data_IF_157303123597
#
_entry.id   IF_157303123597
#
_cell.length_a   1.000
_cell.length_b   1.000
_cell.length_c   1.000
_cell.angle_alpha   90.00
_cell.angle_beta   90.00
_cell.angle_gamma   90.00
#
_symmetry.space_group_name_H-M   'P 1'
#
loop_
_entity.id
_entity.type
_entity.pdbx_description
1 polymer ?
#
# COMPACT_ATOMS: atom_id res chain seq x y z
N UNK A 1 7.86 -12.73 -2.41
CA UNK A 1 6.89 -12.25 -3.69
C UNK A 1 6.85 -10.69 -3.37
N UNK A 2 7.05 -10.43 -4.17
CA UNK A 2 7.15 -8.69 -3.62
C UNK A 2 6.15 -8.24 -4.90
N UNK A 3 5.06 -7.87 -4.21
CA UNK A 3 3.92 -7.42 -5.11
C UNK A 3 4.20 -5.51 -5.16
N UNK A 4 4.30 -5.17 -6.00
CA UNK A 4 4.43 -3.79 -6.95
C UNK A 4 3.62 -3.29 -7.93
N UNK A 5 2.42 -2.72 -7.37
CA UNK A 5 1.61 -1.77 -8.03
C UNK A 5 2.03 -0.67 -9.28
N UNK A 6 1.30 -1.04 -10.10
CA UNK A 6 1.63 0.33 -10.78
C UNK A 6 0.87 1.72 -10.76
N UNK A 7 0.65 2.86 -11.50
CA UNK A 7 -0.29 4.17 -10.94
C UNK A 7 -1.80 3.60 -11.25
N UNK A 8 -1.86 2.32 -12.36
CA UNK A 8 -3.66 2.55 -12.28
C UNK A 8 -3.74 1.54 -11.30
N UNK A 9 -3.15 0.30 -10.49
CA UNK A 9 -3.52 -0.78 -9.59
C UNK A 9 -3.47 0.35 -8.58
N UNK A 10 -2.68 1.43 -7.93
CA UNK A 10 -2.72 2.10 -7.08
C UNK A 10 -4.28 3.00 -6.74
N UNK A 11 -4.69 3.27 -8.35
CA UNK A 11 -5.76 4.71 -7.87
C UNK A 11 -7.00 3.32 -7.86
N UNK A 12 -7.15 2.20 -8.34
CA UNK A 12 -8.28 1.20 -8.43
C UNK A 12 -8.07 0.95 -6.76
N UNK A 13 -6.96 0.60 -5.70
CA UNK A 13 -6.86 0.56 -4.60
C UNK A 13 -7.42 1.63 -3.44
N UNK A 14 -7.09 2.58 -4.29
CA UNK A 14 -7.16 4.28 -3.23
C UNK A 14 -8.80 4.87 -3.82
N UNK A 15 -9.40 4.03 -4.45
CA UNK A 15 -10.65 4.23 -5.39
C UNK A 15 -11.38 3.14 -4.22
N UNK A 16 -11.33 2.33 -3.98
CA UNK A 16 -12.06 1.23 -3.46
C UNK A 16 -11.93 1.69 -1.49
N UNK A 17 -10.48 1.72 -1.04
CA UNK A 17 -10.89 1.85 0.19
C UNK A 17 -11.42 3.40 1.07
N UNK A 18 -10.91 4.38 -0.40
CA UNK A 18 -11.76 5.51 0.11
C UNK A 18 -13.14 5.63 -0.12
N UNK A 19 -13.62 4.96 -1.02
CA UNK A 19 -15.19 4.33 -0.71
C UNK A 19 -16.12 3.82 -0.02
N UNK A 20 -15.00 2.55 0.60
CA UNK A 20 -15.16 1.72 1.78
C UNK A 20 -15.64 2.90 2.80
N UNK A 21 -14.37 3.54 3.61
CA UNK A 21 -14.57 4.72 4.09
C UNK A 21 -15.54 5.92 4.23
N UNK A 22 -15.90 6.69 3.10
CA UNK A 22 -16.92 7.08 2.81
C UNK A 22 -18.43 6.92 3.09
N UNK A 23 -18.73 5.43 3.01
CA UNK A 23 -19.59 5.25 2.59
C UNK A 23 -19.88 3.89 4.29
N UNK A 24 -18.84 3.71 4.98
CA UNK A 24 -19.40 2.91 5.69
C UNK A 24 -18.86 3.53 7.62
N UNK A 25 -18.11 4.28 7.56
CA UNK A 25 -17.75 5.78 8.56
C UNK A 25 -18.75 6.98 8.74
N UNK A 26 -19.15 7.02 10.00
CA UNK A 26 -19.94 8.69 10.40
C UNK A 26 -18.81 9.68 10.17
N UNK A 27 -18.57 10.26 9.25
CA UNK A 27 -18.02 11.44 9.05
C UNK A 27 -18.74 12.95 8.54
N UNK A 28 -18.48 13.76 9.51
CA UNK A 28 -18.80 15.30 9.27
C UNK A 28 -18.64 15.44 7.62
N UNK A 29 -19.49 16.47 7.17
CA UNK A 29 -19.42 16.93 6.07
C UNK A 29 -18.56 17.64 5.11
N UNK A 30 -17.87 17.86 6.10
CA UNK A 30 -16.42 18.81 5.72
C UNK A 30 -15.32 17.39 5.74
N UNK A 31 -15.12 16.38 6.54
CA UNK A 31 -14.57 15.59 6.39
C UNK A 31 -15.18 15.00 5.02
N UNK A 32 -16.02 14.40 4.61
CA UNK A 32 -16.31 13.92 3.58
C UNK A 32 -15.83 14.77 1.99
N UNK A 33 -16.28 15.50 2.22
CA UNK A 33 -15.12 16.56 1.65
C UNK A 33 -13.94 16.64 0.68
N UNK A 34 -13.46 16.47 2.14
CA UNK A 34 -11.74 16.52 2.73
C UNK A 34 -11.03 14.95 1.47
N UNK A 35 -11.80 14.21 1.64
CA UNK A 35 -11.70 12.75 1.40
C UNK A 35 -11.90 12.70 0.11
N UNK A 36 -12.74 13.42 -0.69
CA UNK A 36 -13.03 13.23 -1.80
C UNK A 36 -11.87 14.42 -2.83
N UNK A 37 -12.24 15.35 -2.56
CA UNK A 37 -10.39 15.91 -2.68
C UNK A 37 -9.39 15.58 -2.92
N UNK A 38 -9.21 15.04 -1.44
CA UNK A 38 -7.97 13.63 -1.63
C UNK A 38 -7.93 12.92 -2.54
N UNK A 39 -9.11 12.69 -2.72
CA UNK A 39 -8.62 11.08 -3.82
C UNK A 39 -9.07 12.24 -5.44
N UNK A 40 -9.44 13.06 -5.85
CA UNK A 40 -9.82 13.67 -6.88
C UNK A 40 -7.84 14.10 -7.17
N UNK A 41 -7.25 14.70 -6.31
CA UNK A 41 -5.79 15.37 -6.72
C UNK A 41 -4.88 14.46 -6.96
N UNK A 42 -5.14 12.44 -6.59
CA UNK A 42 -4.61 11.29 -6.93
C UNK A 42 -5.48 10.94 -8.23
N UNK A 43 -5.92 11.42 -8.78
CA UNK A 43 -6.75 10.89 -10.28
C UNK A 43 -5.71 10.38 -11.46
N UNK A 44 -5.81 9.86 -12.16
CA UNK A 44 -4.81 9.24 -13.59
C UNK A 44 -4.15 10.48 -14.09
N UNK A 45 -2.79 10.43 -14.37
CA UNK A 45 -1.80 11.50 -15.01
C UNK A 45 -1.36 12.51 -14.09
N UNK A 46 -1.83 12.90 -12.62
CA UNK A 46 -1.21 13.61 -12.11
C UNK A 46 -0.33 13.29 -11.25
N UNK A 47 1.03 14.04 -10.92
CA UNK A 47 1.84 13.65 -9.83
C UNK A 47 1.89 12.63 -8.88
N UNK A 48 0.89 13.29 -8.13
CA UNK A 48 0.04 12.89 -6.32
C UNK A 48 -0.58 11.55 -6.19
N UNK A 49 -0.44 10.82 -8.08
CA UNK A 49 -0.71 9.57 -8.04
C UNK A 49 0.38 8.38 -8.11
N UNK A 50 1.29 9.05 -8.73
CA UNK A 50 2.51 8.61 -8.76
C UNK A 50 3.48 8.68 -7.32
N UNK A 51 3.46 9.61 -6.87
CA UNK A 51 3.81 10.18 -5.36
C UNK A 51 3.31 8.63 -4.45
N UNK A 52 1.66 8.76 -4.55
CA UNK A 52 1.17 7.87 -3.61
C UNK A 52 1.46 6.44 -3.91
N UNK A 53 1.72 5.86 -5.13
CA UNK A 53 2.48 4.99 -6.08
C UNK A 53 3.50 4.23 -5.30
N UNK A 54 4.50 5.41 -5.30
CA UNK A 54 5.66 4.79 -4.55
C UNK A 54 5.62 4.47 -3.15
N UNK A 55 5.06 5.66 -2.73
CA UNK A 55 4.48 5.31 -0.95
C UNK A 55 4.05 3.96 -0.80
N UNK A 56 2.93 3.72 -1.59
CA UNK A 56 1.82 2.68 -1.20
C UNK A 56 3.33 1.54 -1.39
N UNK A 57 3.52 1.39 -2.18
CA UNK A 57 4.82 0.21 -2.31
C UNK A 57 5.78 -0.20 -1.75
N UNK A 58 6.13 1.03 -0.91
CA UNK A 58 7.29 0.74 -0.08
C UNK A 58 6.16 0.76 1.24
N UNK A 59 5.24 0.90 1.64
CA UNK A 59 4.17 0.68 2.86
C UNK A 59 3.99 -0.99 2.69
N UNK A 60 3.39 -1.39 1.60
CA UNK A 60 3.11 -3.20 1.28
C UNK A 60 4.29 -3.57 1.55
N UNK A 61 5.80 -3.38 1.00
CA UNK A 61 7.15 -4.21 0.63
C UNK A 61 7.51 -4.29 1.69
N UNK A 62 7.20 -3.14 2.84
CA UNK A 62 7.46 -3.15 4.28
C UNK A 62 7.22 -4.59 4.72
N UNK A 63 5.60 -4.43 4.86
CA UNK A 63 4.70 -5.01 5.64
C UNK A 63 4.02 -6.51 5.04
N UNK A 64 4.73 -6.81 3.72
CA UNK A 64 4.77 -8.37 3.24
C UNK A 64 5.88 -8.95 3.42
N UNK A 65 7.08 -8.13 3.39
CA UNK A 65 8.23 -9.18 3.72
C UNK A 65 8.55 -9.10 5.31
N UNK A 66 8.14 -8.26 6.68
CA UNK A 66 8.15 -8.58 7.61
C UNK A 66 6.99 -9.63 8.67
N UNK A 67 5.78 -9.87 7.94
CA UNK A 67 4.97 -10.87 7.56
C UNK A 67 5.71 -11.82 7.36
N UNK A 68 6.08 -12.53 6.04
CA UNK A 68 6.72 -12.90 5.71
C UNK A 68 8.24 -13.89 6.29
N UNK A 69 8.96 -12.60 6.69
CA UNK A 69 9.98 -12.85 7.87
C UNK A 69 9.66 -13.65 9.37
N UNK A 70 8.70 -13.04 9.11
CA UNK A 70 7.47 -13.90 10.59
C UNK A 70 7.16 -15.37 10.78
N UNK A 71 6.79 -15.28 9.71
CA UNK A 71 6.27 -16.14 9.16
C UNK A 71 7.13 -17.86 9.36
N UNK A 72 8.37 -17.17 8.53
CA UNK A 72 9.82 -17.94 8.20
C UNK A 72 10.25 -18.64 9.94
N UNK A 73 10.62 -17.24 10.41
CA UNK A 73 11.04 -17.54 12.21
C UNK A 73 9.54 -18.61 12.76
N UNK A 74 8.26 -18.30 12.68
CA UNK A 74 7.25 -19.42 13.41
C UNK A 74 7.09 -20.84 12.94
N UNK A 75 7.38 -21.23 11.60
CA UNK A 75 6.88 -22.52 10.83
C UNK A 75 8.22 -23.71 11.11
N UNK A 76 8.81 -22.93 11.78
CA UNK A 76 10.06 -23.99 12.24
C UNK A 76 11.32 -23.78 12.19
N UNK A 77 12.34 -23.88 13.09
CA UNK A 77 13.49 -24.30 12.95
C UNK A 77 13.89 -24.85 11.79
N UNK A 78 14.54 -23.73 10.85
CA UNK A 78 15.95 -23.60 9.88
C UNK A 78 16.57 -22.52 9.53
N UNK A 79 17.87 -22.83 9.53
CA UNK A 79 18.69 -21.64 9.06
C UNK A 79 18.61 -21.37 7.56
N UNK A 80 18.74 -19.96 7.15
CA UNK A 80 19.37 -19.48 6.32
C UNK A 80 20.53 -18.78 6.05
N UNK A 81 21.33 -19.30 4.86
CA UNK A 81 23.08 -19.01 5.41
C UNK A 81 23.00 -17.81 4.74
N UNK A 82 24.32 -16.95 5.56
CA UNK A 82 24.89 -15.85 5.14
C UNK A 82 25.59 -15.84 4.04
N UNK A 83 25.02 -16.31 2.72
CA UNK A 83 25.69 -16.60 1.32
C UNK A 83 25.39 -16.17 0.53
N UNK A 84 24.77 -14.68 0.06
CA UNK A 84 24.65 -13.92 -1.36
C UNK A 84 24.30 -12.89 -0.84
N UNK A 85 25.22 -12.05 0.21
CA UNK A 85 25.22 -10.27 0.57
C UNK A 85 26.72 -9.88 -0.42
N UNK A 86 27.25 -10.84 -1.33
CA UNK A 86 28.05 -10.24 -2.18
C UNK A 86 28.68 -10.94 -3.66
N UNK A 87 27.89 -10.75 -4.32
CA UNK A 87 28.28 -11.19 -5.98
C UNK A 87 27.65 -9.88 -6.20
#
# INVERSE_FOLDING_TARGET
MNVVLNSDESHVALTLVSALLLDNIDLSEEGRRLVREWRRQRDPGNRELDEFTVFLNERLGNHIDERTTRMMRVKGKRKVSQAERWQ
#
